data_IF_473175757904
#
_entry.id   IF_473175757904
#
_cell.length_a   1.000
_cell.length_b   1.000
_cell.length_c   1.000
_cell.angle_alpha   90.00
_cell.angle_beta   90.00
_cell.angle_gamma   90.00
#
_symmetry.space_group_name_H-M   'P 1'
#
loop_
_entity.id
_entity.type
_entity.pdbx_description
1 polymer ?
#
# COMPACT_ATOMS: atom_id res chain seq x y z
N UNK A 1 8.62 -1.40 -15.88
CA UNK A 1 9.14 -0.56 -14.69
C UNK A 1 7.90 0.28 -13.98
N UNK A 2 8.13 0.32 -12.55
CA UNK A 2 6.40 0.62 -11.97
C UNK A 2 7.23 1.23 -10.48
N UNK A 3 6.68 2.08 -9.93
CA UNK A 3 7.11 2.42 -8.68
C UNK A 3 6.58 1.62 -7.55
N UNK A 4 7.26 1.79 -6.22
CA UNK A 4 6.81 1.72 -5.15
C UNK A 4 6.76 3.28 -4.08
N UNK A 5 5.16 3.09 -3.92
CA UNK A 5 4.67 4.39 -3.40
C UNK A 5 4.76 4.30 -1.25
N UNK A 6 5.40 5.00 -1.11
CA UNK A 6 6.14 4.82 0.74
C UNK A 6 5.74 5.75 1.63
N UNK A 7 5.75 5.98 2.62
CA UNK A 7 5.78 6.78 3.56
C UNK A 7 6.91 6.28 4.68
N UNK A 8 7.81 7.08 5.19
CA UNK A 8 8.38 7.11 6.14
C UNK A 8 7.80 7.66 7.58
N UNK A 9 7.84 6.22 8.50
CA UNK A 9 7.07 6.09 10.04
C UNK A 9 8.79 5.66 10.39
N UNK A 10 9.37 6.26 11.82
CA UNK A 10 9.86 5.93 12.40
C UNK A 10 11.58 5.82 12.16
N UNK A 11 11.61 6.14 10.66
CA UNK A 11 13.23 5.92 9.99
C UNK A 11 12.84 4.69 8.85
N UNK A 12 11.75 3.76 8.97
CA UNK A 12 11.53 3.08 8.17
C UNK A 12 10.97 3.58 7.07
N UNK A 13 10.65 3.10 5.75
CA UNK A 13 10.03 3.13 4.61
C UNK A 13 8.76 2.27 4.16
N UNK A 14 7.73 2.38 4.78
CA UNK A 14 6.62 1.76 4.36
C UNK A 14 6.03 1.67 3.58
N UNK A 15 5.50 0.69 2.76
CA UNK A 15 4.71 0.69 1.42
C UNK A 15 3.32 0.52 1.75
N UNK A 16 3.45 1.32 0.97
CA UNK A 16 1.71 2.04 1.33
C UNK A 16 0.55 1.88 0.02
N UNK A 17 2.05 1.56 -1.67
CA UNK A 17 0.95 1.55 -2.41
C UNK A 17 1.90 1.00 -3.59
N UNK A 18 1.54 0.28 -5.25
CA UNK A 18 2.13 0.28 -5.85
C UNK A 18 1.95 1.30 -7.24
N UNK A 19 2.28 1.61 -8.22
CA UNK A 19 2.52 2.93 -8.73
C UNK A 19 2.73 2.74 -10.68
N UNK A 20 2.55 3.30 -11.59
CA UNK A 20 2.95 2.79 -13.19
C UNK A 20 4.34 4.17 -13.36
N UNK A 21 5.20 4.38 -13.13
CA UNK A 21 6.14 5.27 -13.67
C UNK A 21 5.79 5.55 -15.06
N UNK A 22 5.45 6.43 -15.05
CA UNK A 22 5.25 7.20 -16.40
C UNK A 22 6.32 7.56 -17.39
N UNK A 23 6.42 7.41 -18.54
CA UNK A 23 7.17 7.66 -19.33
C UNK A 23 7.18 9.20 -20.28
N UNK A 24 8.57 9.79 -20.04
CA UNK A 24 8.61 10.99 -20.57
C UNK A 24 8.81 11.03 -22.02
N UNK A 25 8.00 11.61 -22.72
CA UNK A 25 7.95 11.57 -23.80
C UNK A 25 8.55 12.61 -24.59
N UNK A 26 9.19 13.44 -23.93
CA UNK A 26 10.22 13.98 -24.51
C UNK A 26 11.70 13.63 -24.35
N UNK A 27 12.10 13.62 -23.13
CA UNK A 27 13.33 12.63 -22.52
C UNK A 27 13.96 11.56 -23.57
N UNK A 28 12.41 10.69 -23.86
CA UNK A 28 12.19 9.34 -24.75
C UNK A 28 12.81 9.77 -26.15
N UNK A 29 11.95 10.84 -26.71
CA UNK A 29 11.96 11.54 -28.14
C UNK A 29 13.77 11.30 -28.30
N UNK A 30 14.37 12.35 -27.59
CA UNK A 30 15.52 12.73 -27.20
C UNK A 30 16.63 11.46 -27.52
N UNK A 31 16.12 10.36 -26.38
CA UNK A 31 17.07 9.16 -26.27
C UNK A 31 16.85 8.10 -27.87
N UNK A 32 15.60 8.28 -28.28
CA UNK A 32 15.01 7.86 -29.69
C UNK A 32 15.94 8.18 -30.78
N UNK A 33 16.15 9.85 -31.00
CA UNK A 33 16.18 10.24 -31.98
C UNK A 33 18.02 10.26 -33.12
N UNK A 34 18.66 9.70 -32.14
CA UNK A 34 19.88 9.40 -33.18
C UNK A 34 19.86 8.08 -33.46
N UNK A 35 19.13 6.86 -32.95
CA UNK A 35 18.79 5.53 -33.62
C UNK A 35 17.67 5.69 -34.80
N UNK A 36 16.75 6.64 -34.85
CA UNK A 36 15.97 7.19 -35.78
C UNK A 36 16.38 8.06 -37.08
N UNK A 37 17.63 8.49 -36.63
CA UNK A 37 18.50 9.75 -37.94
C UNK A 37 19.85 8.69 -38.25
N UNK A 38 19.80 7.19 -37.78
CA UNK A 38 20.93 6.70 -38.31
C UNK A 38 20.64 5.38 -39.24
N UNK A 39 19.23 5.09 -38.84
CA UNK A 39 18.27 4.24 -39.74
C UNK A 39 18.07 4.56 -41.64
N UNK A 40 18.77 3.81 -41.86
CA UNK A 40 18.90 3.62 -43.79
C UNK A 40 18.00 4.30 -44.45
N UNK A 41 16.45 3.35 -44.02
CA UNK A 41 15.44 3.61 -44.48
C UNK A 41 15.32 4.64 -44.59
N UNK A 42 15.02 5.14 -43.26
CA UNK A 42 14.38 6.59 -42.97
C UNK A 42 15.48 7.38 -42.95
N UNK A 43 16.90 7.57 -43.67
CA UNK A 43 17.35 8.52 -44.17
C UNK A 43 16.88 8.71 -45.62
N UNK A 44 16.50 7.52 -46.17
CA UNK A 44 16.31 7.79 -47.65
C UNK A 44 14.67 9.03 -48.42
N UNK A 45 14.47 9.07 -46.84
CA UNK A 45 13.24 10.26 -47.39
C UNK A 45 14.21 11.53 -47.63
N UNK A 46 15.05 11.86 -47.15
CA UNK A 46 15.91 12.71 -47.30
C UNK A 46 16.16 12.90 -49.35
N UNK A 47 16.73 11.63 -49.48
CA UNK A 47 17.18 11.50 -51.23
C UNK A 47 15.58 11.38 -51.89
N UNK A 48 14.82 10.78 -51.59
CA UNK A 48 13.68 10.80 -51.95
C UNK A 48 12.62 12.16 -52.46
N UNK A 49 12.80 13.17 -51.01
CA UNK A 49 12.35 14.45 -51.35
C UNK A 49 13.21 15.20 -52.08
N UNK A 50 14.26 14.96 -52.00
CA UNK A 50 15.17 15.73 -53.20
C UNK A 50 15.23 15.56 -54.30
N UNK A 51 14.86 14.24 -55.02
CA UNK A 51 14.70 13.50 -55.90
C UNK A 51 12.98 14.06 -56.93
N UNK A 52 12.35 13.85 -55.63
CA UNK A 52 10.69 14.63 -56.25
C UNK A 52 10.79 15.77 -56.26
N UNK A 53 11.70 16.97 -55.72
CA UNK A 53 11.53 18.08 -56.24
C UNK A 53 12.21 18.50 -57.34
N UNK A 54 13.12 17.83 -57.68
CA UNK A 54 14.43 17.73 -59.07
C UNK A 54 13.10 17.51 -60.35
N UNK A 55 12.61 16.15 -60.03
CA UNK A 55 11.27 15.70 -60.94
C UNK A 55 10.32 16.64 -61.41
N UNK A 56 9.60 17.65 -60.23
CA UNK A 56 8.42 18.84 -60.31
C UNK A 56 9.03 19.88 -60.80
N UNK A 57 10.88 20.34 -60.62
CA UNK A 57 11.06 21.53 -61.20
C UNK A 57 11.81 20.95 -63.24
N UNK A 58 11.74 19.57 -63.59
CA UNK A 58 11.76 18.96 -64.67
C UNK A 58 10.32 19.31 -65.64
N UNK A 59 9.55 19.13 -64.65
CA UNK A 59 7.96 18.69 -65.01
C UNK A 59 7.47 20.41 -65.36
N UNK A 60 7.90 21.35 -64.41
CA UNK A 60 7.53 22.71 -64.22
C UNK A 60 8.13 23.06 -65.77
N UNK A 61 9.38 22.75 -65.89
CA UNK A 61 10.02 23.39 -67.23
C UNK A 61 9.54 23.18 -68.58
N UNK A 62 9.32 22.13 -68.67
CA UNK A 62 8.62 21.14 -69.90
C UNK A 62 7.15 21.90 -69.87
N UNK A 63 6.41 22.38 -68.50
CA UNK A 63 5.36 23.18 -69.05
C UNK A 63 5.23 24.79 -69.01
N UNK A 64 6.21 24.89 -68.76
CA UNK A 64 6.67 26.69 -69.79
C UNK A 64 7.29 26.35 -70.95
N UNK A 65 7.61 25.57 -71.56
CA UNK A 65 7.62 25.42 -73.26
C UNK A 65 6.39 25.22 -73.50
N UNK A 66 5.50 24.17 -73.38
CA UNK A 66 4.14 23.82 -73.75
C UNK A 66 3.26 25.09 -74.13
N UNK A 67 3.52 25.54 -72.65
CA UNK A 67 2.72 26.65 -72.63
C UNK A 67 2.78 28.01 -73.62
N UNK A 68 3.98 28.28 -74.23
CA UNK A 68 4.17 28.92 -74.89
C UNK A 68 4.00 28.67 -76.98
N UNK A 69 3.85 27.82 -77.21
CA UNK A 69 3.56 26.80 -78.15
C UNK A 69 1.69 26.62 -78.57
N UNK A 70 1.69 27.53 -79.49
CA UNK A 70 0.10 27.65 -80.10
C UNK A 70 -0.49 26.54 -80.43
N UNK A 71 -1.93 26.03 -79.71
CA UNK A 71 -2.24 25.11 -79.18
C UNK A 71 -2.98 23.61 -80.60
N UNK A 72 -2.21 24.06 -81.74
CA UNK A 72 -2.64 23.57 -82.72
C UNK A 72 -2.50 21.65 -82.61
N UNK A 73 -1.61 21.18 -82.20
CA UNK A 73 -0.99 20.24 -82.14
C UNK A 73 0.06 19.46 -81.03
N UNK A 74 -0.55 18.48 -80.11
CA UNK A 74 0.16 18.03 -78.90
C UNK A 74 1.58 17.43 -79.40
N UNK A 75 2.81 18.39 -78.85
CA UNK A 75 3.78 17.34 -79.53
C UNK A 75 4.10 15.90 -78.77
N UNK A 76 4.03 14.93 -79.31
CA UNK A 76 4.12 13.63 -78.31
C UNK A 76 5.90 13.55 -77.82
N UNK A 77 6.43 13.97 -78.36
CA UNK A 77 7.39 13.67 -77.42
C UNK A 77 7.51 14.76 -75.97
N UNK A 78 6.95 15.75 -76.23
CA UNK A 78 6.67 16.56 -74.66
C UNK A 78 5.78 16.04 -73.82
N UNK A 79 4.37 15.01 -74.47
CA UNK A 79 3.62 14.29 -73.82
C UNK A 79 4.01 13.12 -73.26
N UNK A 80 5.10 12.53 -73.71
CA UNK A 80 5.51 11.27 -73.25
C UNK A 80 6.48 11.58 -72.20
N UNK A 81 7.05 12.75 -72.61
CA UNK A 81 7.95 12.72 -71.08
C UNK A 81 7.57 13.24 -69.89
N UNK A 82 6.47 13.78 -70.07
CA UNK A 82 5.37 14.60 -69.07
C UNK A 82 4.73 12.99 -67.97
N UNK A 83 4.52 12.37 -68.74
CA UNK A 83 3.94 11.02 -68.60
C UNK A 83 4.87 10.11 -67.89
N UNK A 84 6.28 9.81 -68.48
CA UNK A 84 7.15 9.38 -67.71
C UNK A 84 7.48 10.09 -66.47
N UNK A 85 7.76 11.63 -66.32
CA UNK A 85 7.54 12.09 -64.76
C UNK A 85 6.62 11.90 -63.83
N UNK A 86 5.34 12.01 -64.41
CA UNK A 86 4.19 11.61 -63.88
C UNK A 86 4.40 10.97 -63.00
N UNK A 87 5.06 9.54 -63.62
CA UNK A 87 5.02 7.76 -63.70
C UNK A 87 6.11 8.05 -62.04
N UNK A 88 7.44 8.75 -62.72
CA UNK A 88 8.36 8.89 -61.71
C UNK A 88 7.71 9.45 -60.18
N UNK A 89 7.12 10.43 -60.09
CA UNK A 89 6.28 10.88 -58.89
C UNK A 89 5.49 10.01 -58.48
N UNK A 90 4.74 9.75 -58.71
CA UNK A 90 3.72 8.40 -58.14
C UNK A 90 4.84 7.41 -57.58
N UNK A 91 5.97 6.96 -58.50
CA UNK A 91 6.67 6.19 -57.48
C UNK A 91 7.17 6.67 -56.62
N UNK A 92 7.76 7.96 -56.23
CA UNK A 92 8.39 8.40 -55.18
C UNK A 92 7.71 8.38 -54.01
N UNK A 93 6.39 8.86 -54.62
CA UNK A 93 5.15 9.27 -53.27
C UNK A 93 4.88 8.27 -52.76
N UNK A 94 4.24 6.80 -53.76
CA UNK A 94 4.13 5.69 -52.95
C UNK A 94 5.58 5.43 -52.30
N UNK A 95 6.94 5.44 -52.49
CA UNK A 95 7.65 5.13 -52.11
C UNK A 95 8.07 5.84 -50.28
N UNK A 96 7.36 7.00 -50.62
CA UNK A 96 7.48 7.70 -49.12
C UNK A 96 6.63 7.29 -48.10
N UNK A 97 5.42 7.53 -48.63
CA UNK A 97 4.31 7.15 -47.91
C UNK A 97 4.16 5.58 -46.73
N UNK A 98 5.06 4.44 -47.59
CA UNK A 98 5.56 3.57 -46.96
C UNK A 98 6.66 3.72 -46.08
N UNK A 99 7.66 4.34 -46.41
CA UNK A 99 8.80 4.76 -45.24
C UNK A 99 8.00 5.20 -44.25
N UNK A 100 7.26 6.51 -44.44
CA UNK A 100 6.22 7.22 -43.42
C UNK A 100 5.64 5.94 -42.30
N UNK A 101 4.82 5.17 -42.59
CA UNK A 101 4.65 4.27 -42.27
C UNK A 101 5.30 3.30 -41.52
N UNK A 102 6.79 3.22 -41.96
CA UNK A 102 7.68 2.56 -41.24
C UNK A 102 8.56 3.27 -40.13
N UNK A 103 8.28 4.57 -40.49
CA UNK A 103 9.36 5.55 -39.18
C UNK A 103 8.67 5.50 -37.99
N UNK A 104 6.89 5.70 -38.55
CA UNK A 104 6.02 5.59 -37.39
C UNK A 104 5.84 4.16 -36.68
N UNK A 105 5.92 3.41 -37.23
CA UNK A 105 6.31 1.77 -36.62
C UNK A 105 7.37 1.75 -35.71
N UNK A 106 8.72 2.39 -36.33
CA UNK A 106 9.96 2.15 -35.87
C UNK A 106 10.14 3.32 -34.18
N UNK A 107 9.62 4.43 -34.50
CA UNK A 107 9.25 5.06 -33.52
C UNK A 107 8.67 4.77 -32.42
N UNK A 108 7.29 4.16 -32.72
CA UNK A 108 6.94 3.31 -31.69
C UNK A 108 7.50 2.29 -30.77
N UNK A 109 8.34 1.36 -31.64
CA UNK A 109 8.78 0.18 -31.29
C UNK A 109 10.11 0.92 -30.33
N UNK A 110 11.23 1.67 -30.79
CA UNK A 110 11.75 2.36 -29.81
C UNK A 110 11.18 2.74 -28.91
N UNK A 111 10.30 3.34 -28.83
CA UNK A 111 9.47 4.16 -27.66
C UNK A 111 9.57 3.42 -26.37
N UNK A 112 8.99 1.92 -26.87
CA UNK A 112 8.87 0.64 -25.42
C UNK A 112 10.01 0.03 -25.59
N UNK A 113 11.07 0.16 -26.46
CA UNK A 113 12.23 -0.76 -26.22
C UNK A 113 13.07 0.04 -25.07
N UNK A 114 13.19 1.73 -25.43
CA UNK A 114 13.99 2.42 -25.09
C UNK A 114 13.32 3.80 -23.85
N UNK A 115 12.34 3.01 -23.02
CA UNK A 115 10.95 4.29 -22.60
C UNK A 115 12.35 4.78 -21.50
N UNK A 116 12.09 6.27 -21.47
CA UNK A 116 12.69 6.97 -20.52
C UNK A 116 11.85 7.91 -19.31
N UNK A 117 11.87 7.52 -18.17
CA UNK A 117 10.74 7.45 -17.58
C UNK A 117 11.41 9.44 -16.72
N UNK A 118 10.19 9.63 -15.64
CA UNK A 118 10.14 10.60 -15.35
C UNK A 118 10.79 10.28 -13.57
N UNK A 119 11.75 11.11 -13.18
CA UNK A 119 11.81 10.84 -12.07
C UNK A 119 10.78 10.55 -11.05
N UNK A 120 10.81 9.62 -10.06
CA UNK A 120 10.11 9.23 -8.78
C UNK A 120 9.98 10.37 -7.92
N UNK A 121 8.71 11.21 -7.46
CA UNK A 121 8.84 12.04 -6.84
C UNK A 121 9.64 11.28 -5.06
N UNK A 122 9.95 12.24 -4.06
CA UNK A 122 10.40 11.94 -2.87
C UNK A 122 9.64 10.49 -2.05
N UNK A 123 8.75 10.77 -2.61
CA UNK A 123 7.76 9.19 -1.69
C UNK A 123 7.93 7.98 -2.65
N UNK A 124 8.44 8.07 -3.95
CA UNK A 124 8.16 7.08 -4.55
C UNK A 124 9.93 6.19 -4.56
N UNK A 125 9.81 4.83 -4.80
CA UNK A 125 11.39 4.31 -5.79
C UNK A 125 11.13 3.29 -6.53
N UNK A 126 11.61 3.75 -7.93
CA UNK A 126 11.88 2.95 -9.16
C UNK A 126 11.90 1.20 -9.00
N UNK A 127 11.34 0.60 -9.24
CA UNK A 127 11.72 -0.57 -9.02
C UNK A 127 11.31 -1.52 -10.28
N UNK A 128 11.89 -2.43 -10.57
CA UNK A 128 11.54 -3.52 -11.55
C UNK A 128 10.39 -4.25 -11.73
N UNK A 129 9.44 -5.16 -12.34
CA UNK A 129 8.52 -5.18 -13.03
C UNK A 129 8.04 -6.72 -11.74
N UNK A 130 9.29 -7.17 -11.68
CA UNK A 130 9.59 -8.51 -10.91
C UNK A 130 9.95 -8.05 -9.31
N UNK A 131 10.79 -7.18 -9.15
CA UNK A 131 10.33 -6.34 -7.02
C UNK A 131 9.21 -6.23 -7.09
N UNK A 132 8.38 -5.51 -8.07
CA UNK A 132 7.02 -4.92 -7.40
C UNK A 132 5.70 -5.89 -7.70
N UNK A 133 6.25 -6.90 -8.63
CA UNK A 133 5.59 -8.76 -8.33
C UNK A 133 5.76 -9.34 -6.67
N UNK A 134 6.88 -9.43 -6.42
CA UNK A 134 7.39 -10.11 -5.49
C UNK A 134 6.87 -9.23 -4.42
N UNK A 135 7.14 -7.56 -3.98
CA UNK A 135 7.04 -7.18 -2.37
C UNK A 135 4.97 -7.04 -2.89
N UNK A 136 4.46 -7.06 -3.96
CA UNK A 136 2.77 -7.13 -3.72
C UNK A 136 2.54 -8.46 -3.29
N UNK A 137 2.73 -9.40 -3.53
CA UNK A 137 2.84 -11.20 -3.63
C UNK A 137 2.60 -11.10 -1.78
N UNK A 138 4.41 -10.42 -1.12
CA UNK A 138 4.39 -10.86 0.18
C UNK A 138 3.52 -9.40 0.96
N UNK A 139 3.27 -8.44 0.52
CA UNK A 139 2.65 -7.41 1.38
C UNK A 139 1.07 -8.00 1.11
N UNK A 140 0.27 -8.84 0.31
CA UNK A 140 -0.74 -9.50 -0.32
C UNK A 140 -0.60 -10.60 0.83
N UNK A 141 0.61 -11.50 1.55
CA UNK A 141 -0.06 -12.67 2.22
C UNK A 141 0.68 -11.85 3.94
N UNK A 142 0.65 -10.81 3.81
CA UNK A 142 1.58 -10.28 4.95
C UNK A 142 0.51 -10.34 6.42
N UNK A 143 0.45 -10.84 7.27
CA UNK A 143 0.07 -11.09 9.06
C UNK A 143 -0.57 -9.74 9.01
N UNK A 144 -1.64 -9.32 9.40
CA UNK A 144 -2.13 -7.68 10.35
C UNK A 144 -1.42 -6.83 10.89
N UNK A 145 -0.39 -7.58 11.92
CA UNK A 145 0.38 -7.27 12.56
C UNK A 145 1.47 -6.61 12.42
N UNK A 146 1.84 -6.68 10.39
CA UNK A 146 3.84 -6.51 10.13
C UNK A 146 2.70 -5.44 9.05
N UNK A 147 4.23 -4.79 8.63
CA UNK A 147 3.58 -3.71 7.40
C UNK A 147 5.53 -4.30 6.89
N UNK A 148 4.82 -4.25 5.40
CA UNK A 148 6.25 -4.00 4.54
C UNK A 148 6.92 -2.93 4.01
N UNK A 149 8.76 -2.79 4.04
CA UNK A 149 9.15 -2.00 4.00
C UNK A 149 9.30 -2.21 2.50
N UNK A 150 10.21 -1.19 2.09
CA UNK A 150 10.13 -0.79 0.19
C UNK A 150 11.68 -2.41 0.24
N UNK A 151 12.61 -2.32 1.00
CA UNK A 151 13.63 -3.49 0.86
C UNK A 151 13.16 -5.17 1.17
N UNK A 152 11.33 -4.61 1.46
CA UNK A 152 10.94 -6.88 1.73
C UNK A 152 11.08 -6.64 3.47
N UNK A 153 11.26 -5.81 4.25
CA UNK A 153 11.49 -6.09 5.26
C UNK A 153 10.10 -6.59 6.11
N UNK A 154 9.82 -6.80 6.84
CA UNK A 154 8.64 -7.21 7.87
C UNK A 154 8.97 -6.37 9.28
N UNK A 155 8.30 -5.06 9.15
CA UNK A 155 8.35 -4.31 10.19
C UNK A 155 6.90 -4.86 11.31
N UNK A 156 7.21 -5.04 12.10
CA UNK A 156 6.16 -5.28 13.86
C UNK A 156 5.12 -3.80 13.72
N UNK A 157 4.03 -3.65 13.66
CA UNK A 157 3.24 -2.98 14.24
C UNK A 157 1.99 -3.24 14.82
N UNK A 158 2.38 -2.81 16.46
CA UNK A 158 1.37 -3.79 17.36
C UNK A 158 1.13 -2.55 18.21
N UNK A 159 1.40 -0.83 17.81
CA UNK A 159 0.97 0.44 18.26
C UNK A 159 -0.51 0.30 18.45
N UNK A 160 -0.94 0.75 19.69
CA UNK A 160 -1.91 1.19 20.28
C UNK A 160 -2.51 0.15 20.55
N UNK A 161 -1.70 -1.57 21.07
CA UNK A 161 -2.39 -2.66 21.27
C UNK A 161 -1.80 -2.35 22.51
N UNK A 162 -2.53 -3.24 23.85
CA UNK A 162 -2.01 -3.65 24.88
C UNK A 162 -1.90 -4.95 25.26
N UNK A 163 -0.68 -5.31 25.96
CA UNK A 163 0.01 -6.61 25.82
C UNK A 163 0.09 -6.65 27.76
N UNK A 164 -0.07 -8.04 28.30
CA UNK A 164 0.59 -8.37 29.63
C UNK A 164 1.24 -9.40 29.30
N UNK A 165 2.16 -9.76 30.45
CA UNK A 165 3.60 -9.93 30.28
C UNK A 165 3.27 -10.79 31.98
N UNK A 166 3.37 -12.44 32.03
CA UNK A 166 4.12 -12.55 33.13
C UNK A 166 5.32 -12.76 33.05
N UNK A 167 5.73 -11.96 34.64
CA UNK A 167 7.08 -12.03 34.88
C UNK A 167 6.93 -12.25 36.72
N UNK A 168 7.88 -13.45 37.16
CA UNK A 168 8.32 -13.27 38.26
C UNK A 168 7.08 -13.37 39.20
N UNK A 169 5.89 -14.06 39.06
CA UNK A 169 4.60 -13.88 39.53
C UNK A 169 4.03 -12.93 39.41
N UNK A 170 3.99 -12.06 38.20
CA UNK A 170 3.62 -10.60 38.37
C UNK A 170 2.74 -10.95 36.77
N UNK A 171 1.62 -9.92 36.76
CA UNK A 171 1.17 -9.79 35.65
C UNK A 171 1.63 -8.14 35.15
N UNK A 172 2.38 -7.86 34.14
CA UNK A 172 3.06 -6.61 34.01
C UNK A 172 2.07 -6.05 32.60
N UNK A 173 1.57 -5.16 32.65
CA UNK A 173 0.85 -4.32 31.35
C UNK A 173 1.90 -3.69 30.59
N UNK A 174 2.26 -4.40 29.19
CA UNK A 174 3.44 -3.59 28.56
C UNK A 174 2.25 -3.07 26.99
N UNK A 175 2.90 -2.01 26.34
CA UNK A 175 2.80 -1.33 25.35
C UNK A 175 3.84 -1.47 24.12
N UNK A 176 4.11 -1.46 23.07
CA UNK A 176 5.30 -1.62 22.11
C UNK A 176 5.30 -0.09 21.20
N UNK A 177 6.13 -0.03 20.77
CA UNK A 177 6.21 0.99 19.86
C UNK A 177 6.22 0.94 18.67
N UNK A 178 6.21 1.20 17.28
CA UNK A 178 6.39 1.19 16.31
C UNK A 178 7.80 -0.16 15.57
N UNK A 179 7.51 -0.80 15.33
CA UNK A 179 9.03 -1.62 14.66
C UNK A 179 9.67 -2.46 16.01
N UNK A 180 8.78 -2.28 17.37
CA UNK A 180 9.31 -3.25 18.20
C UNK A 180 8.56 -4.58 18.80
N UNK A 181 9.21 -5.99 18.30
CA UNK A 181 8.74 -7.13 18.18
C UNK A 181 8.09 -7.15 20.27
N UNK A 182 6.94 -7.57 20.71
CA UNK A 182 6.61 -7.98 21.81
C UNK A 182 7.60 -9.46 22.18
N UNK A 183 8.01 -9.37 23.61
CA UNK A 183 8.41 -10.55 23.51
C UNK A 183 7.65 -12.50 23.40
N UNK A 184 7.84 -13.32 23.65
CA UNK A 184 7.25 -14.45 22.96
C UNK A 184 6.13 -14.55 24.11
N UNK A 185 6.23 -14.38 25.58
CA UNK A 185 5.64 -14.42 26.76
C UNK A 185 4.19 -13.35 26.93
N UNK A 186 4.47 -12.50 25.91
CA UNK A 186 3.57 -11.56 26.14
C UNK A 186 2.31 -11.80 25.19
N UNK A 187 0.89 -11.71 25.76
CA UNK A 187 0.06 -12.18 25.33
C UNK A 187 -1.06 -10.76 25.37
N UNK A 188 -1.62 -10.38 23.93
CA UNK A 188 -2.42 -9.40 23.49
C UNK A 188 -3.32 -9.35 25.05
N UNK A 189 -4.30 -8.53 24.84
CA UNK A 189 -5.39 -8.56 26.28
C UNK A 189 -6.14 -9.05 25.50
N UNK A 190 -6.81 -8.83 23.97
CA UNK A 190 -8.38 -9.51 23.54
C UNK A 190 -7.92 -11.43 23.50
N UNK A 191 -6.54 -11.77 23.62
CA UNK A 191 -6.59 -13.49 23.68
C UNK A 191 -6.20 -13.77 25.00
N UNK A 192 -5.93 -12.58 25.85
CA UNK A 192 -6.45 -13.33 27.06
C UNK A 192 -7.96 -13.99 27.49
N UNK A 193 -6.89 -15.76 27.90
CA UNK A 193 -8.18 -16.50 28.11
C UNK A 193 -9.04 -15.82 29.74
N UNK A 194 -9.93 -16.72 30.21
CA UNK A 194 -11.15 -16.50 31.16
C UNK A 194 -9.90 -16.42 33.09
N UNK A 195 -9.14 -17.59 32.48
CA UNK A 195 -8.54 -17.67 33.87
C UNK A 195 -7.08 -16.53 34.12
N UNK A 196 -6.79 -16.04 33.13
CA UNK A 196 -5.85 -15.03 33.04
C UNK A 196 -6.33 -13.79 33.50
N UNK A 197 -7.62 -13.11 33.00
CA UNK A 197 -7.86 -12.87 33.50
C UNK A 197 -8.58 -12.39 34.74
N UNK A 198 -8.90 -13.18 35.45
CA UNK A 198 -9.50 -13.44 36.80
C UNK A 198 -8.20 -13.12 37.55
N UNK A 199 -6.68 -13.68 37.56
CA UNK A 199 -5.50 -13.38 38.07
C UNK A 199 -5.42 -12.34 37.78
N UNK A 200 -5.58 -11.42 36.04
CA UNK A 200 -4.83 -10.11 36.38
C UNK A 200 -6.00 -9.17 37.55
N UNK A 201 -7.44 -9.09 37.24
CA UNK A 201 -8.25 -8.50 37.63
C UNK A 201 -7.84 -8.85 39.70
N UNK A 202 -7.58 -9.86 40.18
CA UNK A 202 -7.08 -10.24 41.40
C UNK A 202 -5.99 -9.23 41.58
N UNK A 203 -5.23 -9.52 40.91
CA UNK A 203 -3.93 -8.56 41.15
C UNK A 203 -4.04 -6.95 41.17
N UNK A 204 -5.00 -6.62 39.92
CA UNK A 204 -5.38 -5.44 39.97
C UNK A 204 -5.75 -4.60 41.09
N UNK A 205 -7.06 -5.54 41.54
CA UNK A 205 -7.38 -5.40 42.86
C UNK A 205 -6.83 -4.89 43.97
N UNK A 206 -5.93 -6.29 44.45
CA UNK A 206 -5.11 -6.16 45.36
C UNK A 206 -3.90 -4.69 45.06
N UNK A 207 -3.52 -4.49 44.22
CA UNK A 207 -2.69 -3.08 44.21
C UNK A 207 -3.52 -1.89 44.48
N UNK A 208 -4.74 -2.08 44.01
CA UNK A 208 -5.77 -0.70 44.28
C UNK A 208 -5.93 -0.70 45.52
N UNK A 209 -6.28 -2.06 46.37
CA UNK A 209 -6.22 -1.44 47.89
C UNK A 209 -5.14 -1.26 48.18
N UNK A 210 -3.94 -1.67 48.34
CA UNK A 210 -2.80 -1.52 48.30
C UNK A 210 -2.63 -0.02 48.73
N UNK A 211 -2.54 0.82 47.35
CA UNK A 211 -2.47 2.13 47.08
C UNK A 211 -3.52 3.16 47.62
N UNK A 212 -4.66 2.36 48.12
CA UNK A 212 -5.59 3.32 49.22
C UNK A 212 -4.48 3.69 50.47
N UNK A 213 -5.09 4.77 50.98
CA UNK A 213 -4.78 5.13 52.41
C UNK A 213 -5.61 4.35 53.61
N UNK A 214 -5.06 4.62 54.84
CA UNK A 214 -5.86 3.99 55.57
C UNK A 214 -7.35 4.24 55.84
N UNK A 215 -7.32 5.79 55.62
CA UNK A 215 -9.12 6.23 55.89
C UNK A 215 -9.69 5.67 54.57
N UNK A 216 -9.52 5.83 53.87
CA UNK A 216 -10.54 4.91 52.48
C UNK A 216 -10.22 3.36 52.68
N UNK A 217 -9.41 2.59 53.07
CA UNK A 217 -9.80 0.95 53.43
C UNK A 217 -10.43 1.02 54.51
N UNK A 218 -10.82 2.09 55.57
CA UNK A 218 -11.30 1.63 56.81
C UNK A 218 -12.95 2.03 55.87
N UNK A 219 -12.82 2.85 55.25
CA UNK A 219 -14.41 3.65 54.79
C UNK A 219 -14.81 2.64 53.84
N UNK A 220 -14.15 2.16 53.05
CA UNK A 220 -14.55 0.57 51.74
C UNK A 220 -14.66 -0.55 52.79
N UNK A 221 -14.13 -0.75 53.70
CA UNK A 221 -14.34 -1.80 54.79
C UNK A 221 -15.46 -2.24 55.25
N UNK A 222 -15.66 -0.75 55.38
CA UNK A 222 -17.23 -0.37 56.81
C UNK A 222 -18.44 -0.56 55.10
N UNK A 223 -18.16 -0.31 54.41
CA UNK A 223 -19.22 -0.12 53.32
C UNK A 223 -19.70 -2.00 53.01
N UNK A 224 -18.14 -2.59 52.88
CA UNK A 224 -18.84 -3.93 52.41
C UNK A 224 -18.98 -5.16 53.31
N UNK A 225 -18.89 -4.56 54.57
CA UNK A 225 -19.28 -5.14 55.98
C UNK A 225 -21.03 -4.62 56.08
N UNK A 226 -21.43 -3.46 55.84
CA UNK A 226 -23.03 -3.60 55.39
C UNK A 226 -23.34 -3.82 54.30
N UNK A 227 -22.89 -4.03 53.19
CA UNK A 227 -23.69 -4.48 52.34
C UNK A 227 -23.32 -6.38 52.48
N UNK A 228 -22.68 -6.65 53.21
CA UNK A 228 -22.79 -7.92 53.68
C UNK A 228 -23.91 -8.91 54.50
N UNK A 229 -24.24 -7.34 55.43
CA UNK A 229 -25.55 -8.10 56.12
C UNK A 229 -26.49 -8.26 55.57
N UNK A 230 -26.76 -7.12 55.07
CA UNK A 230 -28.21 -7.16 53.38
C UNK A 230 -28.20 -8.47 53.17
N UNK A 231 -26.61 -9.13 52.47
CA UNK A 231 -26.94 -10.42 51.65
C UNK A 231 -26.96 -11.65 52.77
N UNK A 232 -26.27 -11.47 53.97
CA UNK A 232 -26.27 -12.45 54.88
C UNK A 232 -28.57 -12.42 55.40
N UNK A 233 -28.98 -11.19 55.35
CA UNK A 233 -30.79 -11.39 55.39
C UNK A 233 -31.28 -12.30 53.89
N UNK A 234 -30.26 -12.04 52.83
CA UNK A 234 -31.06 -12.14 51.78
C UNK A 234 -30.77 -14.24 52.08
N UNK A 235 -29.55 -14.28 52.15
CA UNK A 235 -29.06 -15.82 52.27
C UNK A 235 -30.15 -16.34 53.28
N UNK A 236 -30.57 -15.88 54.80
CA UNK A 236 -31.48 -16.69 55.23
C UNK A 236 -32.79 -16.61 54.95
N UNK A 237 -33.49 -15.53 54.01
CA UNK A 237 -34.81 -15.74 54.05
C UNK A 237 -34.80 -16.46 52.13
N UNK A 238 -33.62 -16.81 51.99
CA UNK A 238 -33.47 -17.81 50.89
C UNK A 238 -33.53 -19.25 51.54
N UNK A 239 -32.95 -19.99 52.80
CA UNK A 239 -33.24 -21.02 53.46
C UNK A 239 -34.36 -20.99 53.74
N UNK A 240 -34.91 -20.18 54.43
CA UNK A 240 -36.55 -20.17 55.05
C UNK A 240 -37.45 -20.51 53.65
N UNK A 241 -37.28 -20.14 52.44
CA UNK A 241 -38.14 -20.32 51.33
C UNK A 241 -38.19 -22.06 50.92
N UNK A 242 -36.78 -22.58 51.20
CA UNK A 242 -35.83 -23.71 51.20
C UNK A 242 -36.89 -24.72 51.71
N UNK A 243 -36.94 -24.34 53.02
CA UNK A 243 -38.27 -25.19 54.13
C UNK A 243 -37.27 -24.74 55.57
N UNK A 244 -35.83 -24.63 55.38
CA UNK A 244 -35.09 -24.78 56.54
C UNK A 244 -35.43 -24.04 57.76
N UNK A 245 -36.26 -24.30 58.78
CA UNK A 245 -36.54 -23.31 60.16
C UNK A 245 -35.52 -22.05 60.27
N UNK A 246 -36.73 -21.60 60.71
CA UNK A 246 -35.61 -19.41 60.87
C UNK A 246 -34.75 -19.97 61.94
N UNK A 247 -34.43 -20.46 62.87
CA UNK A 247 -33.43 -20.23 63.88
C UNK A 247 -32.19 -21.04 63.18
N UNK A 248 -32.30 -22.40 62.20
CA UNK A 248 -31.22 -22.75 61.83
C UNK A 248 -30.49 -21.92 60.36
N UNK A 249 -32.20 -21.39 59.54
CA UNK A 249 -31.85 -20.81 58.41
C UNK A 249 -30.82 -19.24 58.93
N UNK A 250 -30.77 -18.64 60.23
CA UNK A 250 -30.51 -17.31 60.45
C UNK A 250 -28.90 -17.83 61.47
N UNK A 251 -28.83 -19.47 61.30
CA UNK A 251 -27.38 -19.37 62.34
C UNK A 251 -26.81 -19.83 61.28
N UNK A 252 -26.85 -20.72 60.24
CA UNK A 252 -26.16 -20.45 58.77
C UNK A 252 -26.04 -19.11 58.14
N UNK A 253 -26.82 -18.08 58.09
CA UNK A 253 -26.41 -16.93 57.28
C UNK A 253 -25.40 -16.38 58.48
N UNK A 254 -25.82 -16.24 59.77
CA UNK A 254 -24.17 -15.82 60.40
C UNK A 254 -23.31 -16.32 60.74
N UNK A 255 -23.25 -17.66 60.24
CA UNK A 255 -21.80 -18.34 60.50
C UNK A 255 -21.27 -17.23 58.75
N UNK A 256 -21.85 -17.70 58.14
CA UNK A 256 -21.60 -17.21 56.54
C UNK A 256 -21.06 -15.92 56.34
N UNK A 257 -22.22 -14.92 57.00
CA UNK A 257 -21.10 -13.77 57.37
C UNK A 257 -20.28 -13.81 58.36
N UNK A 258 -20.04 -14.11 59.46
CA UNK A 258 -18.66 -13.82 60.31
C UNK A 258 -17.22 -14.89 59.07
N UNK A 259 -17.48 -15.81 58.63
CA UNK A 259 -16.52 -16.19 57.90
C UNK A 259 -16.20 -15.03 56.35
N UNK A 260 -17.01 -14.54 55.93
CA UNK A 260 -17.58 -13.40 54.93
C UNK A 260 -16.43 -11.95 55.11
N UNK A 261 -16.99 -11.74 56.38
CA UNK A 261 -16.36 -10.40 57.36
C UNK A 261 -14.03 -10.81 57.31
N UNK A 262 -14.05 -12.22 57.79
CA UNK A 262 -12.83 -12.68 57.62
C UNK A 262 -12.32 -12.41 56.21
N UNK A 263 -12.60 -12.80 55.33
CA UNK A 263 -12.39 -12.47 53.84
C UNK A 263 -11.95 -10.91 53.75
N UNK A 264 -13.36 -10.07 53.96
CA UNK A 264 -12.76 -8.63 53.93
C UNK A 264 -11.60 -8.14 54.98
N UNK A 265 -11.65 -8.69 55.98
CA UNK A 265 -10.55 -8.12 57.03
C UNK A 265 -9.49 -8.50 56.18
N UNK A 266 -9.09 -9.46 55.94
CA UNK A 266 -7.82 -10.11 55.42
C UNK A 266 -7.73 -8.97 54.02
N UNK A 267 -8.61 -8.80 53.28
CA UNK A 267 -8.32 -8.03 51.88
C UNK A 267 -8.19 -7.08 52.26
N UNK A 268 -8.53 -6.05 53.39
CA UNK A 268 -8.48 -4.44 53.68
C UNK A 268 -7.01 -4.58 54.69
N UNK A 269 -6.56 -5.40 55.50
CA UNK A 269 -5.14 -5.18 56.20
C UNK A 269 -4.10 -4.75 55.59
#
# INVERSE_FOLDING_TARGET
>A
MQTVIYREIKGYNIITGFGKLSIDPAETKKAIAPLIAEDSRIKRIGDLTTHASTVRKAIAEIMKVVRVRIPAVPNRKETGQLEKYAEQIRGIESELVDIEAYRKKRIEQLTRERPVYFEPTRYEIAKTDEEIQRLSEEKGALHPAFLLDVDGNHIPNFTGRVFWVYDDGIWEKATYDFGEQPPVVAIEEKDLNAAQRAEISQQLEAQRVQALTVQEKEAEKARAVNELANKAVMKRQGLEIQGIPSEDALTQAREWYNEQILIIDEKYN
#
